data_IF_438124182887
#
_entry.id   IF_438124182887
#
_cell.length_a   1.000
_cell.length_b   1.000
_cell.length_c   1.000
_cell.angle_alpha   90.00
_cell.angle_beta   90.00
_cell.angle_gamma   90.00
#
_symmetry.space_group_name_H-M   'P 1'
#
loop_
_entity.id
_entity.type
_entity.pdbx_description
1 polymer ?
#
# COMPACT_ATOMS: atom_id res chain seq x y z
N UNK A 1 -18.30 -8.40 19.25
CA UNK A 1 -17.18 -8.34 19.30
C UNK A 1 -16.98 -6.73 19.79
N UNK A 2 -15.58 -6.50 20.42
CA UNK A 2 -15.07 -5.13 21.39
C UNK A 2 -15.04 -3.94 20.21
N UNK A 3 -15.77 -2.88 20.19
CA UNK A 3 -15.60 -1.72 18.99
C UNK A 3 -14.22 -1.53 18.59
N UNK A 4 -13.02 -1.32 19.59
CA UNK A 4 -11.24 -1.45 19.76
C UNK A 4 -11.17 -2.41 18.35
N UNK A 5 -11.24 -3.88 18.50
CA UNK A 5 -11.33 -4.95 18.00
C UNK A 5 -11.62 -4.57 16.13
N UNK A 6 -12.66 -4.15 16.07
CA UNK A 6 -13.34 -4.35 14.66
C UNK A 6 -12.62 -3.21 13.95
N UNK A 7 -11.70 -1.94 14.77
CA UNK A 7 -11.35 -0.81 14.51
C UNK A 7 -9.87 -1.20 13.73
N UNK A 8 -9.22 -1.64 14.82
CA UNK A 8 -8.02 -2.27 14.19
C UNK A 8 -8.30 -3.60 13.00
N UNK A 9 -9.59 -4.74 13.15
CA UNK A 9 -9.33 -5.34 11.76
C UNK A 9 -9.78 -4.52 10.96
N UNK A 10 -10.23 -3.31 10.65
CA UNK A 10 -10.45 -2.41 9.71
C UNK A 10 -9.24 -2.14 8.87
N UNK A 11 -8.47 -0.97 10.11
CA UNK A 11 -7.04 -0.95 9.67
C UNK A 11 -6.34 -2.14 8.91
N UNK A 12 -6.58 -3.58 9.30
CA UNK A 12 -5.55 -4.45 9.02
C UNK A 12 -6.33 -4.99 7.84
N UNK A 13 -7.44 -4.92 7.48
CA UNK A 13 -7.71 -5.71 6.20
C UNK A 13 -8.66 -4.78 5.24
N UNK A 14 -8.65 -3.88 5.55
CA UNK A 14 -9.46 -2.92 4.56
C UNK A 14 -8.49 -1.75 4.05
N UNK A 15 -8.03 -0.71 5.15
CA UNK A 15 -6.63 0.31 4.90
C UNK A 15 -6.27 0.52 6.20
N UNK A 16 -5.11 1.36 6.21
CA UNK A 16 -4.97 2.17 6.54
C UNK A 16 -5.30 3.60 7.26
N UNK A 17 -6.07 4.04 8.39
CA UNK A 17 -6.88 4.95 9.01
C UNK A 17 -8.48 4.39 9.01
N UNK A 18 -8.59 3.72 8.88
CA UNK A 18 -10.04 3.08 8.44
C UNK A 18 -10.80 2.83 10.13
N UNK A 19 -9.98 1.87 10.78
CA UNK A 19 -10.07 1.75 11.80
C UNK A 19 -10.78 3.23 12.51
N UNK A 20 -9.68 4.21 12.72
CA UNK A 20 -9.73 5.67 13.17
C UNK A 20 -11.14 6.34 12.85
N UNK A 21 -11.45 5.81 11.52
CA UNK A 21 -12.50 6.49 10.84
C UNK A 21 -13.82 6.30 12.07
N UNK A 22 -14.02 4.81 11.97
CA UNK A 22 -14.93 4.02 12.24
C UNK A 22 -14.65 4.16 14.03
N UNK A 23 -13.76 4.24 14.47
CA UNK A 23 -14.00 4.89 15.92
C UNK A 23 -14.14 6.12 16.22
N UNK A 24 -14.71 6.91 15.38
CA UNK A 24 -14.87 8.87 15.28
C UNK A 24 -14.01 9.30 15.27
N UNK A 25 -12.84 9.03 15.11
CA UNK A 25 -11.16 9.81 15.38
C UNK A 25 -10.95 10.13 14.10
N UNK A 26 -12.07 10.28 13.35
CA UNK A 26 -11.68 11.41 12.11
C UNK A 26 -10.07 12.23 11.73
N UNK A 27 -9.55 13.27 12.69
CA UNK A 27 -8.41 13.69 12.54
C UNK A 27 -7.53 12.52 12.76
N UNK A 28 -7.07 11.57 13.57
CA UNK A 28 -6.35 10.31 13.60
C UNK A 28 -6.34 9.48 12.12
N UNK A 29 -7.86 9.48 11.60
CA UNK A 29 -7.84 8.50 10.66
C UNK A 29 -7.18 9.32 9.46
N UNK A 30 -7.21 10.39 9.20
CA UNK A 30 -6.37 11.47 7.91
C UNK A 30 -5.13 11.13 8.46
N UNK A 31 -4.46 10.92 9.46
CA UNK A 31 -3.19 10.94 9.77
C UNK A 31 -2.11 9.65 8.92
N UNK A 32 -3.36 8.68 9.05
CA UNK A 32 -3.10 7.85 8.31
C UNK A 32 -3.22 7.47 7.31
N UNK A 33 -4.47 7.79 6.84
CA UNK A 33 -5.46 7.22 5.49
C UNK A 33 -4.58 8.46 3.88
N UNK A 34 -4.36 9.72 4.32
CA UNK A 34 -3.54 10.32 3.51
C UNK A 34 -2.31 9.93 3.09
N UNK A 35 -1.21 9.72 3.92
CA UNK A 35 0.03 9.26 3.30
C UNK A 35 0.39 8.03 3.32
N UNK A 36 -0.92 7.32 3.69
CA UNK A 36 -1.23 5.73 2.92
C UNK A 36 -1.54 5.78 1.57
N UNK A 37 -2.73 6.74 1.28
CA UNK A 37 -3.06 6.30 -0.19
C UNK A 37 -1.90 7.18 -1.35
N UNK A 38 -1.50 8.36 -0.64
CA UNK A 38 -0.41 8.91 -1.49
C UNK A 38 0.54 7.99 -1.63
N UNK A 39 1.36 7.10 -0.82
CA UNK A 39 2.04 6.02 -0.84
C UNK A 39 1.90 5.58 -1.68
N UNK A 40 0.14 4.55 -1.92
CA UNK A 40 -0.13 3.19 -2.29
C UNK A 40 -0.37 3.90 -4.26
N UNK A 41 -0.80 5.44 -4.28
CA UNK A 41 -0.60 5.67 -5.58
C UNK A 41 0.39 5.71 -6.45
N UNK A 42 1.83 6.47 -6.05
CA UNK A 42 2.91 6.47 -6.19
C UNK A 42 3.65 5.28 -6.16
N UNK A 43 2.98 4.38 -5.34
CA UNK A 43 3.55 2.70 -5.59
C UNK A 43 2.68 2.05 -7.11
N UNK A 44 1.30 2.18 -7.14
CA UNK A 44 0.87 2.27 -8.05
C UNK A 44 0.90 1.89 -9.17
N UNK A 45 1.18 3.56 -9.52
CA UNK A 45 1.47 3.93 -11.42
C UNK A 45 2.85 3.54 -11.25
N UNK A 46 3.99 3.09 -10.54
CA UNK A 46 5.06 2.61 -10.77
C UNK A 46 4.82 1.32 -11.37
N UNK A 47 4.55 0.17 -10.62
CA UNK A 47 3.68 -0.89 -10.59
C UNK A 47 2.89 -1.17 -12.41
N UNK A 48 2.32 -0.35 -12.48
CA UNK A 48 1.85 -0.49 -13.87
C UNK A 48 2.60 -0.06 -14.61
N UNK A 49 3.40 1.18 -15.01
CA UNK A 49 4.54 1.41 -15.97
C UNK A 49 5.37 0.06 -15.81
N UNK A 50 5.61 -0.37 -15.10
CA UNK A 50 6.41 -1.57 -15.01
C UNK A 50 5.71 -2.75 -16.08
N UNK A 51 4.78 -2.69 -15.40
CA UNK A 51 3.76 -4.00 -16.41
C UNK A 51 3.47 -3.50 -18.22
N UNK A 52 3.68 -2.05 -18.07
CA UNK A 52 2.76 -1.61 -19.36
C UNK A 52 4.36 -1.68 -20.05
N UNK A 53 5.76 -1.45 -19.58
CA UNK A 53 7.15 -1.79 -20.31
C UNK A 53 7.17 -3.70 -20.71
N UNK A 54 6.40 -4.24 -19.54
CA UNK A 54 6.80 -5.85 -20.03
C UNK A 54 6.15 -6.11 -21.33
N UNK A 55 4.98 -5.20 -21.03
CA UNK A 55 3.79 -6.25 -22.43
C UNK A 55 4.21 -5.05 -23.34
N UNK A 56 4.69 -4.38 -23.52
CA UNK A 56 5.37 -3.17 -24.84
C UNK A 56 6.28 -4.46 -25.54
N UNK A 57 7.57 -4.91 -25.12
CA UNK A 57 8.59 -5.46 -24.89
C UNK A 57 8.04 -6.81 -25.52
N UNK A 58 6.97 -7.54 -24.65
CA UNK A 58 6.42 -8.60 -25.90
C UNK A 58 5.67 -8.85 -26.79
N UNK A 59 4.65 -7.39 -26.59
CA UNK A 59 4.15 -7.37 -27.94
C UNK A 59 4.93 -6.75 -29.48
N UNK A 60 5.98 -5.95 -29.09
CA UNK A 60 7.22 -5.62 -30.16
C UNK A 60 8.23 -6.93 -30.35
N UNK A 61 8.23 -7.70 -30.20
CA UNK A 61 8.67 -9.08 -30.23
C UNK A 61 10.23 -8.84 -29.50
N UNK A 62 10.52 -8.15 -29.02
CA UNK A 62 11.86 -7.80 -27.82
C UNK A 62 12.21 -8.77 -26.93
N UNK A 63 11.14 -9.35 -25.93
CA UNK A 63 11.24 -10.52 -25.48
C UNK A 63 10.15 -11.40 -25.50
N UNK A 64 11.21 -12.64 -25.62
CA UNK A 64 10.32 -14.27 -25.67
C UNK A 64 8.62 -14.13 -24.46
N UNK A 65 7.70 -14.44 -24.69
CA UNK A 65 6.47 -14.80 -24.13
C UNK A 65 7.37 -16.48 -23.13
N UNK A 66 8.49 -15.88 -22.33
CA UNK A 66 8.37 -16.99 -21.36
C UNK A 66 8.92 -16.46 -19.97
N UNK A 67 7.76 -17.09 -19.25
CA UNK A 67 8.06 -16.27 -17.84
C UNK A 67 9.40 -16.50 -16.91
N UNK A 68 10.37 -17.20 -17.63
CA UNK A 68 11.70 -17.28 -16.77
C UNK A 68 12.37 -16.04 -17.07
N UNK A 69 12.03 -15.32 -18.68
CA UNK A 69 12.58 -13.82 -19.12
C UNK A 69 12.12 -12.43 -18.81
N UNK A 70 10.98 -12.69 -18.11
CA UNK A 70 9.91 -12.06 -17.71
C UNK A 70 10.34 -11.70 -16.20
N UNK A 71 10.28 -12.90 -15.67
CA UNK A 71 11.17 -12.69 -14.28
C UNK A 71 12.35 -11.96 -13.49
N UNK A 72 13.06 -12.62 -14.61
CA UNK A 72 14.82 -12.14 -14.98
C UNK A 72 14.71 -10.49 -15.03
N UNK A 73 13.50 -10.26 -16.04
CA UNK A 73 13.47 -8.94 -16.36
C UNK A 73 12.87 -8.02 -14.59
N UNK A 74 11.65 -8.44 -14.73
CA UNK A 74 11.07 -7.52 -13.51
C UNK A 74 12.39 -7.71 -12.04
N UNK A 75 13.11 -8.72 -12.13
CA UNK A 75 14.24 -8.61 -10.41
C UNK A 75 15.43 -7.89 -11.18
N UNK A 76 15.58 -7.45 -12.01
CA UNK A 76 16.66 -6.10 -12.35
C UNK A 76 16.18 -4.84 -12.91
N UNK A 77 14.28 -4.72 -12.77
CA UNK A 77 14.51 -3.61 -12.97
C UNK A 77 14.47 -2.74 -11.64
N UNK A 78 15.50 -1.37 -11.92
CA UNK A 78 15.95 -0.84 -10.67
C UNK A 78 14.47 0.30 -9.64
N UNK A 79 14.42 -0.38 -8.55
CA UNK A 79 12.92 0.43 -7.54
C UNK A 79 13.14 1.64 -7.85
N UNK A 80 12.77 2.83 -8.05
CA UNK A 80 13.18 3.52 -7.72
C UNK A 80 13.04 4.21 -6.08
N UNK A 81 14.19 5.32 -5.96
CA UNK A 81 14.13 5.76 -4.36
C UNK A 81 12.43 6.38 -3.41
N UNK A 82 12.21 7.12 -4.52
CA UNK A 82 10.49 7.53 -3.93
C UNK A 82 9.88 6.53 -4.12
N UNK A 83 9.61 5.50 -4.79
CA UNK A 83 8.89 4.05 -4.74
C UNK A 83 9.21 3.55 -3.21
N UNK A 84 10.13 3.15 -3.27
CA UNK A 84 11.00 2.63 -1.90
C UNK A 84 10.54 3.22 -0.73
N UNK A 85 10.91 4.51 -1.11
CA UNK A 85 10.27 5.35 0.12
C UNK A 85 8.80 5.35 0.75
N UNK A 86 8.01 5.27 -0.40
CA UNK A 86 7.01 5.05 -0.49
C UNK A 86 6.24 3.60 -0.23
N UNK A 87 7.12 2.58 -0.25
CA UNK A 87 6.84 1.54 0.21
C UNK A 87 7.02 1.48 2.01
N UNK A 88 7.79 2.09 2.71
CA UNK A 88 8.08 2.76 3.96
C UNK A 88 7.42 3.21 4.58
N UNK A 89 6.56 3.99 4.02
CA UNK A 89 5.70 5.44 4.76
C UNK A 89 4.27 4.23 4.59
N UNK A 90 3.95 3.43 3.35
CA UNK A 90 2.58 2.79 3.29
C UNK A 90 2.94 1.76 4.83
N UNK A 91 3.77 1.06 4.69
CA UNK A 91 4.25 -0.06 6.14
C UNK A 91 4.07 0.78 7.29
N UNK A 92 4.97 1.70 7.53
CA UNK A 92 4.60 2.35 8.38
C UNK A 92 2.98 2.70 9.23
N UNK A 93 2.47 3.73 8.23
CA UNK A 93 1.14 4.07 8.35
C UNK A 93 0.21 2.54 8.14
N UNK A 94 0.86 0.97 7.79
CA UNK A 94 -0.17 0.18 8.13
C UNK A 94 -0.35 0.22 9.08
N UNK A 95 1.31 -1.07 10.11
CA UNK A 95 1.65 -1.10 11.15
C UNK A 95 1.10 -0.04 12.35
N UNK A 96 1.13 1.20 12.04
CA UNK A 96 0.97 2.30 12.88
C UNK A 96 -0.41 2.55 13.22
N UNK A 97 -1.64 2.49 11.90
CA UNK A 97 -3.04 2.69 12.21
C UNK A 97 -3.68 1.58 12.97
N UNK A 98 -3.12 0.12 12.92
CA UNK A 98 -3.72 -1.18 14.00
C UNK A 98 -3.09 -0.97 15.17
N UNK A 99 -1.76 -0.77 15.12
CA UNK A 99 -1.35 -0.49 16.83
C UNK A 99 -2.18 0.67 17.21
N UNK A 100 -2.45 1.59 16.92
CA UNK A 100 -3.32 2.93 17.49
C UNK A 100 -4.21 2.64 17.33
N UNK A 101 -5.42 1.52 16.75
CA UNK A 101 -6.80 1.76 16.82
C UNK A 101 -7.36 0.59 18.12
N UNK A 102 -6.25 -0.23 18.32
CA UNK A 102 -5.85 -1.39 19.63
C UNK A 102 -5.89 -0.51 20.73
N UNK A 103 -5.04 0.40 20.68
CA UNK A 103 -5.02 1.21 22.06
C UNK A 103 -6.07 2.26 22.64
N UNK A 104 -6.24 3.03 21.36
CA UNK A 104 -7.53 3.92 20.86
C UNK A 104 -8.70 3.70 21.96
N UNK A 105 -9.08 4.81 22.43
CA UNK A 105 -10.65 5.39 23.36
C UNK A 105 -11.28 5.13 21.90
N UNK A 106 -12.41 4.66 21.94
CA UNK A 106 -13.26 4.94 21.23
C UNK A 106 -14.14 6.30 22.02
N UNK A 107 -14.66 6.98 20.84
CA UNK A 107 -15.16 8.25 21.26
C UNK A 107 -16.94 8.20 21.31
N UNK A 108 -17.11 8.43 22.29
CA UNK A 108 -19.06 7.61 22.51
C UNK A 108 -19.41 8.61 21.67
#
# INVERSE_FOLDING_TARGET
>A
MRRKSVGALLSALVFPGVGQYYLGRRTRALLFLAPAAIAAILYFNFALDQANTVADQLLSGKMAMDPAAIEAQLAHAPTPFSVTLAGIVFAVCYVGSIVEALIARPEA
#
